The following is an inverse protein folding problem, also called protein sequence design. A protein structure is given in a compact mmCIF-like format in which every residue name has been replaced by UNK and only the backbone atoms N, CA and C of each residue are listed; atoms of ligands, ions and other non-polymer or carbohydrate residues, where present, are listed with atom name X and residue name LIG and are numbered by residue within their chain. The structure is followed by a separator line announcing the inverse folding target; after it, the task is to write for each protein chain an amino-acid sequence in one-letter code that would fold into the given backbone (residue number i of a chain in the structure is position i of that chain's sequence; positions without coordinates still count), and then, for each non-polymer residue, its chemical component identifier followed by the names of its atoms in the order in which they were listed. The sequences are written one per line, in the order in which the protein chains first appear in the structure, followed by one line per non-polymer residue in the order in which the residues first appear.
data_IF_444353665778
#
_entry.id   IF_444353665778
#
_cell.length_a   1.000
_cell.length_b   1.000
_cell.length_c   1.000
_cell.angle_alpha   90.00
_cell.angle_beta   90.00
_cell.angle_gamma   90.00
#
_symmetry.space_group_name_H-M   'P 1'
#
loop_
_entity.id
_entity.type
_entity.pdbx_description
1 polymer ?
#
# COMPACT_ATOMS: atom_id res chain seq x y z
N UNK A 1 -1.50 -7.03 2.72
CA UNK A 1 -2.83 -5.61 3.05
C UNK A 1 -2.24 -4.84 3.82
N UNK A 2 -1.41 -5.20 4.83
CA UNK A 2 -0.91 -4.22 5.85
C UNK A 2 0.07 -3.11 5.40
N UNK A 3 1.35 -3.97 4.51
CA UNK A 3 2.37 -3.29 3.95
C UNK A 3 1.71 -2.27 2.65
N UNK A 4 1.07 -1.98 2.26
CA UNK A 4 0.26 -1.39 1.35
C UNK A 4 -0.06 -0.08 2.41
N UNK A 5 -0.50 0.33 3.55
CA UNK A 5 -1.12 1.16 4.18
C UNK A 5 -0.10 1.60 5.12
N UNK A 6 0.77 0.40 5.76
CA UNK A 6 2.25 1.28 6.12
C UNK A 6 2.77 2.36 5.32
N UNK A 7 3.01 1.79 3.95
CA UNK A 7 3.91 2.90 3.42
C UNK A 7 2.30 3.74 2.86
N UNK A 8 1.34 3.96 2.65
CA UNK A 8 0.50 4.85 2.43
C UNK A 8 0.53 6.16 4.07
N UNK A 9 0.42 5.57 4.94
CA UNK A 9 0.78 6.36 6.18
C UNK A 9 2.11 7.05 6.21
N UNK A 10 2.71 6.40 5.85
CA UNK A 10 4.43 6.84 5.72
C UNK A 10 4.14 7.77 4.76
N UNK A 11 3.90 7.90 3.67
CA UNK A 11 3.55 9.09 2.56
C UNK A 11 2.68 9.87 3.37
N UNK A 12 1.62 9.91 4.09
CA UNK A 12 0.89 11.53 4.91
C UNK A 12 1.96 11.59 5.90
N UNK A 13 1.90 11.17 6.51
CA UNK A 13 3.55 11.56 7.23
C UNK A 13 4.56 12.66 6.69
N UNK A 14 4.65 12.02 5.70
CA UNK A 14 5.83 13.23 4.71
C UNK A 14 5.57 13.98 3.81
N UNK A 15 3.83 14.25 3.76
CA UNK A 15 3.04 15.45 3.53
C UNK A 15 3.08 16.15 4.33
N UNK A 16 2.78 15.81 5.70
CA UNK A 16 2.83 16.63 6.76
C UNK A 16 3.97 17.39 7.61
N UNK A 17 5.13 16.71 7.34
CA UNK A 17 6.55 17.08 7.40
C UNK A 17 6.94 17.93 6.41
N UNK A 18 6.69 17.72 5.23
CA UNK A 18 7.76 18.31 4.67
C UNK A 18 6.53 18.59 3.11
N UNK A 19 5.40 18.79 3.10
CA UNK A 19 4.38 18.93 2.18
C UNK A 19 4.23 18.30 1.39
N UNK A 20 3.27 18.72 0.67
CA UNK A 20 2.56 17.53 -0.85
C UNK A 20 3.51 17.28 -1.93
N UNK A 21 4.37 18.20 -2.10
CA UNK A 21 5.67 17.80 -3.18
C UNK A 21 6.45 17.38 -2.48
N UNK A 22 6.61 16.77 -1.84
CA UNK A 22 7.62 15.41 -1.15
C UNK A 22 6.84 14.18 -1.18
N UNK A 23 5.64 14.24 -1.05
CA UNK A 23 4.99 13.21 -1.20
C UNK A 23 4.69 12.48 -2.50
N UNK A 24 4.46 13.63 -3.30
CA UNK A 24 4.63 13.46 -4.49
C UNK A 24 5.68 12.94 -5.37
N UNK A 25 6.54 13.37 -4.93
CA UNK A 25 8.12 12.67 -5.10
C UNK A 25 7.79 10.98 -4.76
N UNK A 26 7.87 11.18 -3.54
CA UNK A 26 7.55 9.50 -2.92
C UNK A 26 7.16 8.70 -3.81
N UNK A 27 5.71 8.77 -3.90
CA UNK A 27 4.67 8.59 -4.92
C UNK A 27 5.67 7.71 -6.52
N UNK A 28 6.12 8.85 -7.09
CA UNK A 28 6.62 8.86 -7.93
C UNK A 28 7.95 7.64 -7.84
N UNK A 29 8.39 8.03 -7.00
CA UNK A 29 9.95 7.01 -6.84
C UNK A 29 9.27 5.66 -6.61
N UNK A 30 8.10 5.29 -5.76
CA UNK A 30 7.88 4.02 -5.60
C UNK A 30 6.80 3.08 -6.61
N UNK A 31 6.53 3.88 -7.77
CA UNK A 31 5.68 3.89 -8.87
C UNK A 31 7.09 3.50 -9.42
N UNK A 32 8.01 3.82 -10.12
CA UNK A 32 9.41 3.37 -10.87
C UNK A 32 9.58 2.21 -10.30
N UNK A 33 9.97 2.13 -8.98
CA UNK A 33 10.44 0.12 -8.02
C UNK A 33 9.36 -0.58 -8.56
N UNK A 34 8.25 0.23 -8.82
CA UNK A 34 6.77 -0.81 -8.61
C UNK A 34 7.06 -1.12 -10.33
N UNK A 35 7.20 -0.36 -11.23
CA UNK A 35 7.24 -1.01 -12.56
C UNK A 35 8.60 -1.73 -12.93
N UNK A 36 9.95 -1.72 -12.19
CA UNK A 36 11.19 -1.99 -12.13
C UNK A 36 11.03 -3.71 -11.64
N UNK A 37 9.89 -3.70 -10.59
CA UNK A 37 9.57 -5.20 -9.85
C UNK A 37 9.30 -5.80 -10.93
N UNK A 38 7.82 -5.40 -11.49
CA UNK A 38 6.90 -5.78 -12.34
C UNK A 38 7.85 -6.68 -13.65
N UNK A 39 8.55 -5.75 -14.26
CA UNK A 39 9.64 -6.10 -14.98
C UNK A 39 10.88 -7.50 -14.59
N UNK A 40 11.20 -7.10 -13.38
CA UNK A 40 11.82 -8.51 -13.05
C UNK A 40 11.35 -10.00 -12.81
N UNK A 41 9.77 -9.60 -12.48
CA UNK A 41 8.86 -10.96 -11.94
C UNK A 41 8.15 -11.28 -13.45
N UNK A 42 8.46 -10.19 -14.21
CA UNK A 42 7.72 -10.72 -15.52
C UNK A 42 6.04 -10.16 -15.57
N UNK A 43 5.65 -9.40 -16.46
CA UNK A 43 4.30 -8.45 -16.40
C UNK A 43 3.60 -9.66 -15.98
N UNK A 44 3.22 -10.74 -16.43
CA UNK A 44 2.17 -11.90 -16.63
C UNK A 44 2.42 -12.67 -15.32
N UNK A 45 3.21 -12.37 -14.35
CA UNK A 45 3.35 -13.15 -13.11
C UNK A 45 2.39 -13.29 -12.39
N UNK A 46 1.80 -14.25 -12.23
CA UNK A 46 0.89 -14.31 -10.74
C UNK A 46 1.16 -13.36 -9.23
N UNK A 47 2.80 -13.31 -9.07
CA UNK A 47 3.46 -12.62 -7.94
C UNK A 47 3.40 -11.41 -8.37
N UNK A 48 3.08 -10.90 -9.32
CA UNK A 48 2.85 -9.10 -9.56
C UNK A 48 1.22 -8.52 -9.16
N UNK A 49 0.11 -9.91 -9.01
CA UNK A 49 -0.87 -9.28 -8.40
C UNK A 49 -1.16 -8.89 -6.88
N UNK A 50 -1.24 -8.21 -6.47
CA UNK A 50 -2.07 -7.21 -5.03
C UNK A 50 -2.21 -8.19 -4.34
N UNK A 51 -3.35 -9.54 -4.38
CA UNK A 51 -3.54 -10.42 -3.55
C UNK A 51 -2.74 -11.69 -4.61
N UNK A 52 -1.70 -12.07 -4.10
CA UNK A 52 -1.02 -13.41 -4.63
C UNK A 52 -1.64 -14.63 -4.38
N UNK A 53 -1.85 -15.75 -5.30
CA UNK A 53 -1.50 -17.20 -4.56
C UNK A 53 -0.75 -17.54 -4.30
N UNK A 54 -0.46 -18.16 -2.87
CA UNK A 54 1.22 -18.32 -2.70
C UNK A 54 1.09 -19.67 -2.41
N UNK A 55 -0.09 -20.40 -2.76
CA UNK A 55 0.15 -22.09 -2.27
C UNK A 55 1.06 -22.11 -3.54
N UNK A 56 2.16 -23.27 -2.56
CA UNK A 56 3.10 -23.74 -3.12
C UNK A 56 4.20 -22.73 -3.78
N UNK A 57 3.97 -21.39 -3.00
CA UNK A 57 5.17 -20.64 -3.37
C UNK A 57 5.91 -20.68 -2.23
N UNK A 58 7.23 -20.51 -2.36
CA UNK A 58 8.25 -20.87 -1.29
C UNK A 58 8.59 -19.27 -1.02
N UNK A 59 7.86 -19.12 0.92
CA UNK A 59 8.18 -18.28 1.33
C UNK A 59 9.26 -16.74 1.02
N UNK A 60 10.13 -17.04 0.78
CA UNK A 60 11.06 -16.54 0.19
C UNK A 60 10.91 -15.80 -1.50
N UNK A 61 10.21 -16.38 -2.25
CA UNK A 61 9.77 -15.85 -3.96
C UNK A 61 8.14 -14.98 -3.84
N UNK A 62 7.63 -15.16 -2.51
CA UNK A 62 6.48 -14.27 -2.41
C UNK A 62 6.85 -12.51 -1.67
N UNK A 63 8.39 -12.66 -1.61
CA UNK A 63 8.41 -11.15 -0.95
C UNK A 63 9.06 -10.43 -2.25
N UNK A 64 8.64 -9.17 -2.50
CA UNK A 64 8.48 -8.39 -3.17
C UNK A 64 7.71 -6.55 -3.47
N UNK A 65 8.55 -5.80 -3.51
CA UNK A 65 7.70 -4.40 -3.62
C UNK A 65 6.18 -4.14 -4.08
N UNK A 66 5.79 -5.26 -4.21
CA UNK A 66 4.47 -5.80 -5.08
C UNK A 66 3.13 -5.09 -3.92
N UNK A 67 2.99 -6.21 -3.26
CA UNK A 67 2.61 -5.19 -1.94
C UNK A 67 2.47 -3.86 -1.24
N UNK A 68 3.77 -3.40 -1.24
CA UNK A 68 4.02 -2.12 -0.79
C UNK A 68 3.08 -1.04 -1.55
N UNK A 69 4.21 -1.32 -2.89
CA UNK A 69 4.00 0.02 -3.75
C UNK A 69 2.02 0.00 -4.68
N UNK A 70 1.92 -1.40 -4.81
CA UNK A 70 0.41 -1.58 -5.79
C UNK A 70 -0.52 -0.77 -4.44
N UNK A 71 -0.48 -1.62 -3.38
CA UNK A 71 -1.43 -1.08 -2.66
C UNK A 71 -1.53 0.04 -1.90
N UNK A 72 -0.08 1.12 -1.55
CA UNK A 72 0.01 2.41 -1.56
C UNK A 72 -0.78 2.84 -2.78
N UNK A 73 -0.29 3.24 -3.98
CA UNK A 73 -1.29 3.26 -4.90
C UNK A 73 -2.45 3.38 -5.18
N UNK A 74 -3.12 2.13 -4.94
CA UNK A 74 -4.37 1.85 -4.59
C UNK A 74 -5.06 2.51 -3.59
N UNK A 75 -4.47 2.75 -2.65
CA UNK A 75 -5.42 3.80 -1.15
C UNK A 75 -5.13 5.31 -1.83
N UNK A 76 -3.56 5.43 -2.42
CA UNK A 76 -3.81 7.07 -3.45
C UNK A 76 -4.91 7.47 -4.48
N UNK A 77 -5.02 6.40 -4.80
CA UNK A 77 -6.43 6.54 -6.21
C UNK A 77 -7.53 6.31 -5.86
N UNK A 78 -7.92 5.56 -4.41
CA UNK A 78 -9.27 6.09 -4.27
C UNK A 78 -9.47 7.48 -3.12
N UNK A 79 -8.45 7.62 -2.69
CA UNK A 79 -7.86 9.38 -2.03
C UNK A 79 -8.11 10.03 -2.99
N UNK A 80 -7.85 10.03 -4.09
CA UNK A 80 -7.93 10.93 -5.36
C UNK A 80 -9.35 10.84 -5.98
N UNK A 81 -10.42 9.93 -6.05
CA UNK A 81 -11.67 9.71 -6.75
C UNK A 81 -12.48 9.82 -5.56
N UNK A 82 -12.73 9.94 -4.27
CA UNK A 82 -13.18 10.23 -3.13
C UNK A 82 -12.78 11.85 -2.55
N UNK A 83 -12.03 12.33 -2.75
CA UNK A 83 -11.32 13.97 -2.08
C UNK A 83 -10.58 13.69 -1.10
N UNK A 84 -9.96 14.57 -0.78
CA UNK A 84 -8.71 14.87 0.18
C UNK A 84 -9.87 14.70 1.56
N UNK A 85 -10.55 15.89 1.92
CA UNK A 85 -11.51 16.24 2.95
C UNK A 85 -12.41 14.93 3.91
N UNK A 86 -12.69 14.15 2.03
CA UNK A 86 -13.88 12.75 2.91
C UNK A 86 -12.68 12.25 2.79
N UNK A 87 -11.52 11.82 2.75
CA UNK A 87 -11.36 10.70 2.81
C UNK A 87 -10.02 10.45 4.10
N UNK A 88 -9.65 11.47 4.57
CA UNK A 88 -8.65 11.56 5.82
C UNK A 88 -9.96 11.46 7.11
N UNK A 89 -11.17 11.29 6.77
CA UNK A 89 -12.04 10.60 7.85
C UNK A 89 -12.02 9.65 7.93
N UNK A 90 -12.58 8.73 6.73
CA UNK A 90 -12.42 7.09 6.05
C UNK A 90 -10.93 6.34 6.52
N UNK A 91 -9.87 7.03 6.69
CA UNK A 91 -8.48 6.58 7.27
C UNK A 91 -8.80 6.23 8.82
N UNK A 92 -9.40 7.22 9.49
CA UNK A 92 -9.62 7.34 11.25
C UNK A 92 -10.42 6.29 11.40
N UNK A 93 -11.32 5.82 10.68
CA UNK A 93 -12.23 4.80 10.60
C UNK A 93 -11.85 3.57 10.57
N UNK A 94 -10.50 3.36 9.50
CA UNK A 94 -10.24 1.81 9.46
C UNK A 94 -9.11 1.82 9.80
N UNK A 95 -8.58 2.57 10.42
CA UNK A 95 -7.36 2.00 11.60
C UNK A 95 -8.10 1.94 13.22
N UNK A 96 -9.55 3.15 13.36
CA UNK A 96 -10.14 2.25 14.76
C UNK A 96 -11.29 0.79 14.06
N UNK A 97 -11.08 0.56 13.42
CA UNK A 97 -11.62 -0.89 13.30
C UNK A 97 -10.93 -2.08 12.92
N UNK A 98 -9.47 -1.03 12.87
CA UNK A 98 -8.41 -2.45 12.92
C UNK A 98 -8.03 -2.41 14.26
N UNK A 99 -8.36 -1.88 14.87
CA UNK A 99 -7.78 -1.76 16.42
C UNK A 99 -8.66 -2.37 17.30
N UNK A 100 -10.18 -2.42 17.01
CA UNK A 100 -11.71 -3.20 17.16
C UNK A 100 -11.26 -4.16 17.08
N UNK A 101 -11.14 -4.97 15.56
CA UNK A 101 -11.00 -6.51 15.21
C UNK A 101 -8.90 -6.78 16.34
N UNK A 102 -8.18 -6.00 16.67
CA UNK A 102 -6.99 -6.99 17.44
C UNK A 102 -7.89 -7.58 18.67
N UNK A 103 -9.01 -6.57 19.30
CA UNK A 103 -9.38 -7.17 20.51
C UNK A 103 -10.10 -8.34 20.84
N UNK A 104 -10.29 -8.89 19.29
CA UNK A 104 -11.34 -10.06 19.46
C UNK A 104 -10.67 -11.05 18.90
N UNK A 105 -9.47 -11.43 18.84
CA UNK A 105 -8.28 -12.73 18.80
C UNK A 105 -7.37 -12.64 19.87
N UNK A 106 -8.34 -13.01 21.06
CA UNK A 106 -7.56 -13.39 22.42
C UNK A 106 -8.66 -14.42 22.85
N UNK A 107 -9.07 -15.71 22.73
CA UNK A 107 -9.55 -16.73 22.64
C UNK A 107 -9.17 -17.40 22.80
#
# INVERSE_FOLDING_TARGET
MNEGHTVYVERLIIEKMYGRQMRQLHLSVGYEELKQTVRDLGECSPLTKLIPDLRNVHPDDGFSRIPYEKGSLLLYHLETLFGHGNWTENIKIVNKLNCLNANTYSD
#
